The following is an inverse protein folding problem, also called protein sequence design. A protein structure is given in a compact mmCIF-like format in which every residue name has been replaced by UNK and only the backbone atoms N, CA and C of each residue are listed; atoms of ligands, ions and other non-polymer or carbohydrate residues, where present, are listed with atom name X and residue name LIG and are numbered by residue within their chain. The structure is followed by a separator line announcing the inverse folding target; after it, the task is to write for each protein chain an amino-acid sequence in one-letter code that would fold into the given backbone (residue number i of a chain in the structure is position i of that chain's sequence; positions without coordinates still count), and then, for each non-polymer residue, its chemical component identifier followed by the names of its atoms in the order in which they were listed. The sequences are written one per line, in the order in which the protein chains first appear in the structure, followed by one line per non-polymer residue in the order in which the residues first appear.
data_IF_565254791297
#
_entry.id   IF_565254791297
#
_cell.length_a   1.000
_cell.length_b   1.000
_cell.length_c   1.000
_cell.angle_alpha   90.00
_cell.angle_beta   90.00
_cell.angle_gamma   90.00
#
_symmetry.space_group_name_H-M   'P 1'
#
loop_
_entity.id
_entity.type
_entity.pdbx_description
1 polymer ?
#
# COMPACT_ATOMS: atom_id res chain seq x y z
N UNK A 1 2.55 10.29 -3.45
CA UNK A 1 1.40 11.03 -2.69
C UNK A 1 0.62 10.44 -1.71
N UNK A 2 0.47 11.43 -0.52
CA UNK A 2 -0.31 10.21 0.85
C UNK A 2 -1.51 10.87 0.89
N UNK A 3 -2.62 10.45 0.37
CA UNK A 3 -4.16 10.05 0.53
C UNK A 3 -4.50 9.52 2.09
N UNK A 4 -5.09 10.37 3.08
CA UNK A 4 -5.74 9.60 3.91
C UNK A 4 -7.21 9.76 4.50
N UNK A 5 -7.91 8.94 3.92
CA UNK A 5 -9.45 8.77 4.34
C UNK A 5 -10.19 7.42 4.48
N UNK A 6 -11.18 7.53 5.19
CA UNK A 6 -11.85 6.18 5.49
C UNK A 6 -12.64 6.06 4.12
N UNK A 7 -12.05 5.35 3.13
CA UNK A 7 -12.48 4.84 1.71
C UNK A 7 -13.04 3.58 1.96
N UNK A 8 -14.03 2.88 1.10
CA UNK A 8 -14.84 1.74 0.93
C UNK A 8 -13.61 1.13 -0.04
N UNK A 9 -13.96 -0.07 -0.53
CA UNK A 9 -13.22 -1.07 -1.47
C UNK A 9 -13.33 -0.21 -2.88
N UNK A 10 -14.75 0.09 -3.23
CA UNK A 10 -14.59 0.81 -4.90
C UNK A 10 -13.84 2.08 -4.91
N UNK A 11 -13.70 2.83 -3.67
CA UNK A 11 -13.06 4.00 -3.57
C UNK A 11 -11.60 3.58 -3.72
N UNK A 12 -11.09 2.70 -2.92
CA UNK A 12 -9.39 2.61 -2.61
C UNK A 12 -8.99 1.84 -4.59
N UNK A 13 -9.59 1.05 -5.22
CA UNK A 13 -9.57 0.81 -6.59
C UNK A 13 -9.69 2.07 -7.03
N UNK A 14 -10.73 2.89 -7.57
CA UNK A 14 -10.65 4.41 -8.20
C UNK A 14 -9.53 4.76 -7.98
N UNK A 15 -9.04 4.98 -6.61
CA UNK A 15 -7.69 5.68 -6.50
C UNK A 15 -6.52 4.85 -6.31
N UNK A 16 -6.22 3.66 -6.82
CA UNK A 16 -5.47 2.97 -7.24
C UNK A 16 -5.25 2.75 -8.68
N UNK A 17 -6.44 3.05 -9.41
CA UNK A 17 -6.42 3.09 -10.94
C UNK A 17 -5.89 4.75 -10.81
N UNK A 18 -6.68 5.89 -10.02
CA UNK A 18 -5.78 7.17 -10.82
C UNK A 18 -4.59 7.48 -10.75
N UNK A 19 -3.82 6.46 -9.66
CA UNK A 19 -2.40 6.74 -9.04
C UNK A 19 -1.44 6.41 -10.32
N UNK A 20 -1.85 5.10 -10.64
CA UNK A 20 -1.18 3.90 -11.48
C UNK A 20 -1.72 4.97 -13.15
N UNK A 21 -2.64 5.86 -13.11
CA UNK A 21 -2.66 6.34 -14.56
C UNK A 21 -1.65 7.45 -14.51
N UNK A 22 -1.68 8.41 -13.31
CA UNK A 22 -0.90 9.23 -13.13
C UNK A 22 0.86 9.21 -13.00
N UNK A 23 1.30 7.97 -12.71
CA UNK A 23 2.22 7.73 -11.63
C UNK A 23 2.77 6.18 -12.18
N UNK A 24 2.73 5.89 -13.50
CA UNK A 24 2.62 4.48 -14.25
C UNK A 24 3.86 4.02 -13.21
N UNK A 25 5.05 3.92 -13.58
CA UNK A 25 6.16 3.44 -12.56
C UNK A 25 6.36 3.18 -10.95
N UNK A 26 5.16 4.01 -10.37
CA UNK A 26 5.43 4.10 -8.87
C UNK A 26 5.11 2.90 -8.08
N UNK A 27 6.15 3.03 -7.02
CA UNK A 27 5.33 1.60 -6.12
C UNK A 27 4.36 2.47 -5.22
N UNK A 28 3.70 1.77 -4.99
CA UNK A 28 2.35 1.74 -4.32
C UNK A 28 2.44 1.19 -3.12
N UNK A 29 2.09 1.66 -1.72
CA UNK A 29 2.31 1.05 -0.17
C UNK A 29 0.73 1.27 -0.19
N UNK A 30 0.02 0.53 0.30
CA UNK A 30 -1.31 0.39 0.75
C UNK A 30 -0.98 0.09 2.28
N UNK A 31 -1.86 1.45 2.88
CA UNK A 31 -2.03 1.18 4.60
C UNK A 31 -3.28 1.22 5.16
N UNK A 32 -4.09 -0.12 5.91
CA UNK A 32 -5.75 0.33 5.93
C UNK A 32 -5.75 -1.08 6.90
N UNK A 33 -7.42 -0.87 7.52
CA UNK A 33 -8.13 -2.00 7.89
C UNK A 33 -8.35 -2.62 7.00
N UNK A 34 -9.15 -3.79 7.22
CA UNK A 34 -9.69 -4.76 6.52
C UNK A 34 -9.71 -4.87 5.03
N UNK A 35 -8.42 -4.81 4.42
CA UNK A 35 -8.17 -4.66 3.30
C UNK A 35 -8.65 -5.94 2.22
N UNK A 36 -9.67 -5.96 1.57
CA UNK A 36 -10.07 -6.72 0.68
C UNK A 36 -8.75 -7.60 -0.20
N UNK A 37 -7.80 -8.32 0.01
CA UNK A 37 -6.71 -8.72 -0.88
C UNK A 37 -7.47 -9.88 -1.85
N UNK A 38 -8.63 -9.93 -1.90
CA UNK A 38 -9.12 -10.53 -3.34
C UNK A 38 -9.22 -9.79 -4.28
N UNK A 39 -9.88 -8.90 -4.34
CA UNK A 39 -10.24 -7.37 -5.12
C UNK A 39 -9.13 -6.69 -5.08
N UNK A 40 -8.25 -6.48 -4.46
CA UNK A 40 -6.68 -5.65 -4.68
C UNK A 40 -6.18 -6.91 -6.00
N UNK A 41 -6.10 -8.48 -5.97
CA UNK A 41 -5.48 -8.93 -6.70
C UNK A 41 -6.72 -9.15 -8.17
N UNK A 42 -8.00 -9.32 -8.26
CA UNK A 42 -8.87 -9.29 -9.08
C UNK A 42 -8.78 -8.35 -10.05
N UNK A 43 -8.33 -6.81 -9.62
CA UNK A 43 -8.42 -6.05 -10.48
C UNK A 43 -6.84 -5.43 -10.95
N UNK A 44 -6.34 -6.45 -10.62
CA UNK A 44 -4.80 -6.49 -10.95
C UNK A 44 -3.99 -5.28 -10.80
N UNK A 45 -4.08 -4.84 -10.07
CA UNK A 45 -3.34 -3.59 -8.94
C UNK A 45 -2.10 -3.83 -8.48
N UNK A 46 -1.56 -3.81 -9.57
CA UNK A 46 0.04 -3.74 -9.06
C UNK A 46 0.34 -3.15 -7.48
N UNK A 47 0.47 -3.48 -6.42
CA UNK A 47 0.92 -3.04 -5.25
C UNK A 47 2.34 -3.41 -5.24
N UNK A 48 2.90 -2.68 -4.84
CA UNK A 48 4.29 -2.98 -4.02
C UNK A 48 4.50 -3.79 -2.48
N UNK A 49 3.41 -3.07 -1.80
CA UNK A 49 3.30 -3.62 0.15
C UNK A 49 2.04 -3.35 0.13
N UNK A 50 1.56 -4.22 1.01
CA UNK A 50 0.22 -3.67 1.98
C UNK A 50 0.38 -4.13 3.36
N UNK A 51 0.04 -2.68 4.03
CA UNK A 51 -0.01 -3.15 5.46
C UNK A 51 -1.23 -2.98 5.96
N UNK A 52 -1.81 -3.98 6.54
CA UNK A 52 -3.09 -4.32 7.29
C UNK A 52 -2.81 -4.05 8.40
N UNK A 53 -3.97 -3.18 9.30
CA UNK A 53 -3.93 -2.78 10.08
C UNK A 53 -5.03 -3.07 11.31
N UNK A 54 -5.38 -3.63 10.46
CA UNK A 54 -7.14 -4.63 11.19
C UNK A 54 -6.67 -5.48 12.79
N UNK A 55 -5.84 -5.64 13.01
CA UNK A 55 -5.15 -6.34 13.66
C UNK A 55 -4.09 -5.61 15.19
N UNK A 56 -2.92 -4.84 14.60
CA UNK A 56 -2.45 -3.71 15.25
C UNK A 56 -2.37 -2.41 14.49
N UNK A 57 -2.77 -1.47 15.01
CA UNK A 57 -3.06 -0.04 14.62
C UNK A 57 -1.95 0.69 15.21
N UNK A 58 -0.91 0.43 15.72
CA UNK A 58 0.02 1.15 16.52
C UNK A 58 0.82 1.60 15.33
N UNK A 59 1.46 2.92 15.86
CA UNK A 59 2.24 3.64 15.01
C UNK A 59 3.30 3.17 15.19
N UNK A 60 4.02 2.62 15.93
CA UNK A 60 4.95 1.52 16.41
C UNK A 60 5.48 0.74 14.80
N UNK A 61 4.05 -0.21 15.02
CA UNK A 61 3.92 -1.30 14.19
C UNK A 61 3.94 -0.44 12.48
N UNK A 62 2.96 0.61 12.20
CA UNK A 62 3.08 1.08 10.73
C UNK A 62 4.02 0.93 10.25
N UNK A 63 4.92 1.95 11.68
CA UNK A 63 6.04 2.47 11.06
C UNK A 63 7.32 1.53 10.31
N UNK A 64 7.66 0.49 11.19
CA UNK A 64 8.44 -0.91 11.07
C UNK A 64 8.19 -1.58 9.89
N UNK A 65 7.33 -1.62 9.53
CA UNK A 65 6.14 -2.29 8.35
C UNK A 65 6.65 -1.37 6.99
N UNK A 66 6.54 0.00 7.24
CA UNK A 66 7.28 1.34 6.15
C UNK A 66 8.42 0.97 6.57
N UNK A 67 9.59 0.69 7.18
CA UNK A 67 10.50 0.91 6.67
C UNK A 67 11.39 -0.95 6.11
N UNK A 68 10.14 -1.71 7.04
CA UNK A 68 10.32 -3.04 5.94
C UNK A 68 10.27 -2.74 4.37
N UNK A 69 9.31 -2.36 3.97
CA UNK A 69 9.07 -2.13 2.81
C UNK A 69 10.44 -1.06 1.40
N UNK A 70 10.57 -0.11 3.14
CA UNK A 70 11.77 1.16 1.94
C UNK A 70 13.02 0.26 2.14
N UNK A 71 13.22 -0.47 2.79
CA UNK A 71 14.84 -1.32 3.01
C UNK A 71 14.72 -2.45 1.84
N UNK A 72 13.73 -2.97 1.34
CA UNK A 72 13.73 -3.74 0.25
C UNK A 72 14.02 -2.78 -0.92
N UNK A 73 13.56 -1.65 -1.11
CA UNK A 73 13.60 -0.88 -2.60
C UNK A 73 14.82 -0.06 -2.20
N UNK A 74 15.48 0.69 -1.28
CA UNK A 74 16.50 1.32 -0.86
C UNK A 74 17.61 0.99 -0.05
N UNK A 75 17.22 0.22 1.04
CA UNK A 75 18.00 -0.58 1.46
C UNK A 75 19.97 -1.49 0.60
N UNK A 76 20.46 -1.23 1.83
CA UNK A 76 22.12 -1.62 1.07
C UNK A 76 21.68 -2.99 0.09
N UNK A 77 22.26 -3.02 -0.72
CA UNK A 77 22.08 -4.24 -1.48
C UNK A 77 23.64 -4.87 -1.22
N UNK A 78 23.93 -5.59 -0.45
CA UNK A 78 24.89 -6.74 -0.38
C UNK A 78 25.45 -7.23 -1.80
N UNK A 79 26.14 -6.55 -2.66
CA UNK A 79 26.48 -7.16 -3.68
C UNK A 79 28.10 -7.66 -3.01
#
# INVERSE_FOLDING_TARGET
MIKSSFLKSEQVDELLKEIRMRYVQSHIILIGSHINYEEIYKNHYRVFGVIDTTTNQSFKFIRDQIHFYLDELYGPKHL
#
